data_IF_139538507025
#
_entry.id   IF_139538507025
#
_cell.length_a   1.000
_cell.length_b   1.000
_cell.length_c   1.000
_cell.angle_alpha   90.00
_cell.angle_beta   90.00
_cell.angle_gamma   90.00
#
_symmetry.space_group_name_H-M   'P 1'
#
loop_
_entity.id
_entity.type
_entity.pdbx_description
1 polymer ?
#
# COMPACT_ATOMS: atom_id res chain seq x y z
N UNK A 1 -0.97 -6.71 -20.63
CA UNK A 1 -0.57 -5.36 -20.52
C UNK A 1 -1.91 -4.91 -21.11
N UNK A 2 -3.28 -4.42 -20.52
CA UNK A 2 -3.75 -3.34 -20.72
C UNK A 2 -3.33 -2.05 -21.13
N UNK A 3 -4.09 -1.57 -21.98
CA UNK A 3 -3.43 -0.20 -23.16
C UNK A 3 -3.23 0.68 -22.15
N UNK A 4 -3.51 1.29 -20.89
CA UNK A 4 -2.71 2.14 -20.27
C UNK A 4 -1.48 1.75 -19.22
N UNK A 5 -1.13 0.32 -19.33
CA UNK A 5 0.01 0.27 -19.22
C UNK A 5 1.38 0.75 -20.46
N UNK A 6 0.67 0.34 -21.36
CA UNK A 6 1.81 0.55 -22.36
C UNK A 6 1.75 1.74 -22.68
N UNK A 7 1.49 2.68 -22.45
CA UNK A 7 1.68 4.23 -22.36
C UNK A 7 2.72 4.35 -21.33
N UNK A 8 2.81 3.73 -20.26
CA UNK A 8 4.16 4.52 -19.40
C UNK A 8 5.52 3.53 -19.73
N UNK A 9 5.59 2.25 -20.40
CA UNK A 9 7.10 1.80 -20.30
C UNK A 9 7.60 2.72 -21.70
N UNK A 10 8.68 3.17 -21.71
CA UNK A 10 9.57 3.52 -22.40
C UNK A 10 9.62 2.45 -23.78
N UNK A 11 9.80 3.59 -25.04
CA UNK A 11 9.77 2.72 -26.23
C UNK A 11 11.16 2.19 -26.22
N UNK A 12 12.19 2.28 -25.52
CA UNK A 12 13.68 1.55 -25.49
C UNK A 12 13.96 0.91 -24.15
N UNK A 13 13.89 0.01 -23.95
CA UNK A 13 14.51 -0.33 -22.28
C UNK A 13 15.90 -0.45 -22.49
N UNK A 14 16.37 -0.47 -21.27
CA UNK A 14 17.84 -0.99 -20.95
C UNK A 14 17.69 -2.35 -20.54
N UNK A 15 18.75 -3.06 -21.06
CA UNK A 15 19.01 -4.36 -20.80
C UNK A 15 18.28 -5.18 -19.52
N UNK A 16 18.98 -4.19 -18.48
CA UNK A 16 18.16 -4.15 -16.90
C UNK A 16 16.89 -4.02 -16.81
N UNK A 17 16.07 -3.37 -17.43
CA UNK A 17 14.72 -2.83 -17.37
C UNK A 17 14.26 -3.90 -18.05
N UNK A 18 14.31 -4.39 -19.45
CA UNK A 18 14.11 -5.40 -20.45
C UNK A 18 13.59 -7.26 -19.69
N UNK A 19 14.93 -7.61 -18.75
CA UNK A 19 15.39 -8.34 -17.84
C UNK A 19 14.18 -8.29 -16.98
N UNK A 20 14.07 -7.26 -16.16
CA UNK A 20 13.05 -6.70 -15.15
C UNK A 20 11.87 -7.09 -15.37
N UNK A 21 11.19 -6.72 -16.84
CA UNK A 21 9.91 -6.44 -17.06
C UNK A 21 9.34 -7.86 -17.77
N UNK A 22 10.14 -8.49 -18.26
CA UNK A 22 10.21 -9.66 -19.06
C UNK A 22 10.35 -10.99 -18.22
N UNK A 23 10.39 -10.78 -16.55
CA UNK A 23 9.91 -11.55 -15.73
C UNK A 23 8.35 -12.24 -15.74
N UNK A 24 7.71 -13.80 -15.31
CA UNK A 24 6.77 -13.79 -15.47
C UNK A 24 5.96 -12.91 -14.15
N UNK A 25 4.56 -12.76 -14.19
CA UNK A 25 3.91 -11.79 -13.51
C UNK A 25 3.35 -13.30 -12.41
N UNK A 26 4.10 -13.46 -11.37
CA UNK A 26 3.16 -14.12 -9.72
C UNK A 26 2.66 -13.20 -8.96
N UNK A 27 1.53 -12.79 -8.40
CA UNK A 27 0.93 -12.61 -7.44
C UNK A 27 1.20 -13.05 -5.90
N UNK A 28 0.89 -14.31 -6.06
CA UNK A 28 1.73 -15.42 -5.02
C UNK A 28 2.90 -15.12 -4.54
N UNK A 29 4.06 -15.17 -5.53
CA UNK A 29 5.54 -15.46 -5.32
C UNK A 29 6.32 -14.10 -4.19
N UNK A 30 5.29 -13.05 -3.97
CA UNK A 30 5.46 -11.91 -3.45
C UNK A 30 4.55 -11.47 -2.35
N UNK A 31 3.84 -12.33 -2.44
CA UNK A 31 2.52 -12.09 -1.32
C UNK A 31 3.16 -12.15 0.12
N UNK A 32 2.56 -11.00 0.90
CA UNK A 32 3.00 -11.27 2.14
C UNK A 32 2.22 -11.73 3.10
N UNK A 33 1.95 -12.76 3.03
CA UNK A 33 1.38 -14.05 3.91
C UNK A 33 1.09 -13.36 5.31
N UNK A 34 0.07 -12.79 5.93
CA UNK A 34 -0.39 -12.24 6.75
C UNK A 34 -0.62 -12.98 8.16
N UNK A 35 -0.62 -14.68 8.17
CA UNK A 35 -0.99 -15.51 9.02
C UNK A 35 -0.04 -16.22 8.96
N UNK A 36 0.81 -16.05 10.39
CA UNK A 36 1.66 -17.83 10.73
C UNK A 36 0.99 -18.99 10.66
N UNK A 37 1.97 -20.17 10.47
CA UNK A 37 1.68 -21.20 10.16
C UNK A 37 0.52 -22.07 10.88
N UNK A 38 0.68 -21.36 12.41
CA UNK A 38 0.23 -21.96 13.55
C UNK A 38 -0.80 -21.73 13.70
N UNK A 39 -1.49 -20.48 13.19
CA UNK A 39 -2.68 -19.39 13.57
C UNK A 39 -3.81 -20.14 12.89
N UNK A 40 -5.02 -20.74 13.86
CA UNK A 40 -5.58 -20.82 13.35
C UNK A 40 -7.08 -19.70 13.40
N UNK A 41 -7.02 -19.15 14.72
CA UNK A 41 -8.03 -18.20 14.79
C UNK A 41 -7.51 -16.36 14.52
N UNK A 42 -8.24 -15.47 14.67
CA UNK A 42 -7.62 -14.06 14.17
C UNK A 42 -7.62 -13.18 14.76
N UNK A 43 -6.82 -12.39 15.87
CA UNK A 43 -6.95 -11.20 16.75
C UNK A 43 -5.92 -10.30 16.07
N UNK A 44 -6.73 -8.73 16.70
CA UNK A 44 -5.82 -7.84 16.54
C UNK A 44 -4.89 -8.00 17.60
N UNK A 45 -3.88 -7.71 17.15
CA UNK A 45 -2.68 -7.74 17.62
C UNK A 45 -1.91 -6.28 17.23
N UNK A 46 -0.46 -5.82 18.12
CA UNK A 46 0.21 -5.07 17.38
C UNK A 46 1.17 -6.20 17.36
N UNK A 47 1.36 -5.94 15.51
CA UNK A 47 1.64 -7.10 14.29
C UNK A 47 2.93 -6.25 14.11
N UNK A 48 3.80 -5.84 15.17
CA UNK A 48 5.11 -4.72 14.24
C UNK A 48 6.17 -5.93 14.28
N UNK A 49 7.07 -5.79 13.01
CA UNK A 49 8.21 -6.23 12.93
C UNK A 49 9.21 -5.16 12.31
N UNK A 50 10.49 -5.78 12.54
CA UNK A 50 11.42 -5.26 11.75
C UNK A 50 11.38 -4.79 10.10
N UNK A 51 11.80 -4.07 9.56
CA UNK A 51 11.50 -4.02 7.76
C UNK A 51 12.64 -4.60 7.31
N UNK A 52 12.94 -4.84 5.92
CA UNK A 52 14.27 -4.89 5.50
C UNK A 52 15.07 -6.05 6.10
N UNK A 53 13.93 -7.01 6.18
CA UNK A 53 14.06 -8.61 6.84
C UNK A 53 13.54 -9.07 5.81
N UNK A 54 13.85 -10.12 4.75
CA UNK A 54 13.24 -11.03 4.30
C UNK A 54 12.17 -11.91 4.22
N UNK A 55 10.98 -12.15 4.20
CA UNK A 55 10.41 -13.32 5.16
C UNK A 55 9.90 -14.28 4.14
N UNK A 56 10.27 -15.88 3.86
CA UNK A 56 10.25 -17.17 2.57
C UNK A 56 8.42 -17.03 3.61
N UNK A 57 8.10 -17.78 2.43
CA UNK A 57 6.80 -18.09 2.57
C UNK A 57 6.58 -19.10 1.24
N UNK A 58 5.27 -20.04 1.49
CA UNK A 58 4.84 -20.89 0.59
C UNK A 58 5.27 -20.87 -0.64
N UNK A 59 5.15 -19.34 -1.40
CA UNK A 59 5.30 -19.13 -2.43
C UNK A 59 6.39 -18.46 -2.98
N UNK A 60 7.03 -17.98 -1.98
CA UNK A 60 8.16 -17.09 -2.45
C UNK A 60 8.61 -16.51 -1.10
N UNK A 61 8.90 -15.20 -1.11
CA UNK A 61 9.94 -13.97 -0.67
C UNK A 61 9.46 -13.00 -0.77
N UNK A 62 8.84 -11.87 0.48
CA UNK A 62 9.11 -11.16 0.32
C UNK A 62 9.33 -9.87 1.65
N UNK A 63 9.33 -8.51 1.05
CA UNK A 63 9.93 -7.86 2.13
C UNK A 63 11.80 -7.49 2.31
N UNK A 64 12.24 -7.44 1.56
CA UNK A 64 13.00 -7.38 1.02
C UNK A 64 13.81 -5.99 1.14
N UNK A 65 12.74 -4.80 0.49
CA UNK A 65 12.66 -3.76 0.20
C UNK A 65 11.26 -3.14 1.37
N UNK A 66 11.51 -1.57 1.17
CA UNK A 66 10.79 -0.72 1.69
C UNK A 66 9.73 -0.91 0.74
N UNK A 67 9.77 -0.48 -0.47
CA UNK A 67 9.08 -0.23 -1.84
C UNK A 67 9.47 -1.63 -2.65
N UNK A 68 8.35 -2.41 -2.59
CA UNK A 68 8.58 -3.46 -3.64
C UNK A 68 7.43 -2.67 -4.66
N UNK A 69 8.39 -3.39 -5.97
CA UNK A 69 7.63 -2.60 -7.02
C UNK A 69 6.48 -3.37 -7.81
N UNK A 70 6.15 -4.72 -7.11
CA UNK A 70 5.45 -5.32 -7.61
C UNK A 70 6.08 -6.11 -8.99
N UNK A 71 6.84 -6.58 -9.10
CA UNK A 71 7.99 -7.11 -10.30
C UNK A 71 7.59 -6.79 -11.60
N UNK A 72 7.23 -7.30 -12.94
CA UNK A 72 6.23 -6.67 -14.27
C UNK A 72 5.48 -6.72 -14.53
N UNK A 73 4.85 -6.24 -13.24
CA UNK A 73 3.73 -5.56 -13.57
C UNK A 73 3.37 -4.12 -12.50
N UNK A 74 4.74 -3.37 -12.14
CA UNK A 74 5.13 -2.18 -11.92
C UNK A 74 4.64 -1.27 -13.00
N UNK A 75 4.46 -0.95 -14.20
CA UNK A 75 4.00 0.04 -15.13
C UNK A 75 2.94 -0.16 -15.04
N UNK A 76 1.93 -1.25 -14.85
CA UNK A 76 1.02 -1.57 -14.80
C UNK A 76 0.21 -0.73 -13.63
N UNK A 77 0.31 -0.92 -12.22
CA UNK A 77 0.19 -0.48 -10.96
C UNK A 77 0.11 0.89 -11.05
N UNK A 78 1.40 1.39 -11.52
CA UNK A 78 1.58 2.64 -12.02
C UNK A 78 0.47 3.54 -12.69
N UNK A 79 0.26 3.10 -13.58
CA UNK A 79 -0.54 3.38 -15.08
C UNK A 79 -1.95 3.71 -14.69
N UNK A 80 -2.05 2.81 -13.42
CA UNK A 80 -4.03 2.72 -12.42
C UNK A 80 -3.61 4.13 -11.37
N UNK A 81 -2.10 4.05 -10.71
CA UNK A 81 -2.04 5.23 -9.89
C UNK A 81 -2.11 6.57 -10.44
N UNK A 82 -1.18 6.41 -11.90
CA UNK A 82 -1.21 8.68 -12.64
C UNK A 82 -2.74 8.29 -13.09
N UNK A 83 -2.98 7.12 -13.24
CA UNK A 83 -4.28 8.05 -14.03
C UNK A 83 -5.46 8.57 -12.96
N UNK A 84 -5.47 7.46 -11.45
CA UNK A 84 -6.04 8.26 -10.51
C UNK A 84 -5.58 9.88 -10.37
N UNK A 85 -4.28 9.74 -10.42
CA UNK A 85 -3.54 11.61 -9.72
C UNK A 85 -4.13 12.64 -10.79
N UNK A 86 -4.22 11.77 -11.78
CA UNK A 86 -4.82 13.06 -13.09
C UNK A 86 -5.96 13.25 -13.07
N UNK A 87 -7.00 12.23 -12.61
CA UNK A 87 -8.66 12.59 -12.58
C UNK A 87 -9.05 13.43 -11.45
N UNK A 88 -8.19 12.65 -10.19
CA UNK A 88 -8.61 13.36 -9.14
C UNK A 88 -7.38 13.55 -7.96
N UNK A 89 -7.08 14.60 -8.47
CA UNK A 89 -5.46 15.75 -8.03
C UNK A 89 -5.89 15.71 -6.00
N UNK A 90 -7.38 15.43 -5.74
CA UNK A 90 -8.23 15.51 -4.51
C UNK A 90 -7.37 14.41 -3.58
N UNK A 91 -7.17 13.45 -4.45
CA UNK A 91 -6.24 11.91 -3.83
C UNK A 91 -4.98 12.74 -2.81
N UNK A 92 -4.27 13.71 -3.31
CA UNK A 92 -3.01 14.27 -2.93
C UNK A 92 -3.29 15.33 -1.82
N UNK A 93 -3.27 15.26 -1.03
CA UNK A 93 -3.75 16.82 -0.06
C UNK A 93 -2.42 16.75 1.35
N UNK A 94 -1.69 17.73 1.34
CA UNK A 94 -0.79 18.57 2.14
C UNK A 94 -1.35 19.99 2.81
N UNK A 95 -1.06 19.81 4.12
CA UNK A 95 -1.92 20.87 5.25
C UNK A 95 -0.17 21.79 5.57
N UNK A 96 -0.85 23.35 5.32
CA UNK A 96 0.21 23.94 5.91
C UNK A 96 1.04 23.53 6.75
N UNK A 97 2.26 23.73 6.21
CA UNK A 97 3.57 23.08 7.45
C UNK A 97 4.16 21.90 7.47
N UNK A 98 3.13 20.85 6.19
CA UNK A 98 4.14 19.60 5.90
C UNK A 98 4.53 19.98 4.82
N UNK A 99 5.20 20.79 4.15
CA UNK A 99 5.88 21.42 2.97
C UNK A 99 7.01 20.63 3.26
N UNK A 100 7.75 21.07 3.80
CA UNK A 100 8.81 20.22 3.87
C UNK A 100 9.31 18.61 4.37
N UNK A 101 8.70 18.54 5.24
CA UNK A 101 8.11 16.23 5.32
C UNK A 101 7.55 15.84 3.82
N UNK A 102 6.55 16.67 2.89
CA UNK A 102 6.71 16.04 1.57
C UNK A 102 8.17 16.36 0.63
N UNK A 103 9.15 17.11 1.44
CA UNK A 103 10.78 17.18 0.46
C UNK A 103 11.65 16.30 1.42
N UNK A 104 11.18 16.29 2.43
CA UNK A 104 12.09 14.57 3.37
C UNK A 104 11.79 13.41 2.93
N UNK A 105 10.56 13.46 2.78
CA UNK A 105 9.27 11.82 2.24
C UNK A 105 9.89 11.67 0.55
N UNK A 106 10.25 12.58 0.07
CA UNK A 106 10.96 12.42 -1.53
C UNK A 106 12.06 12.18 -1.54
N UNK A 107 13.09 12.53 -0.60
CA UNK A 107 14.63 12.46 -0.70
C UNK A 107 14.45 11.54 -0.01
N UNK A 108 14.39 11.22 0.91
CA UNK A 108 14.41 9.48 1.73
C UNK A 108 13.95 8.45 0.48
N UNK A 109 12.61 8.66 0.05
CA UNK A 109 12.51 7.64 -0.84
C UNK A 109 13.18 7.20 -1.87
N UNK A 110 13.82 8.22 -2.56
CA UNK A 110 14.49 8.11 -4.14
C UNK A 110 15.93 7.65 -3.87
N UNK A 111 16.14 8.29 -2.78
CA UNK A 111 17.38 7.47 -1.95
C UNK A 111 17.71 5.78 -1.69
N UNK A 112 16.19 5.69 -1.28
CA UNK A 112 16.01 3.89 -0.52
C UNK A 112 15.87 3.42 -2.22
N UNK A 113 15.40 3.94 -3.02
CA UNK A 113 14.87 3.30 -4.12
C UNK A 113 16.45 2.97 -5.15
N UNK A 114 17.16 3.83 -5.27
CA UNK A 114 18.31 4.03 -5.72
C UNK A 114 19.41 2.88 -5.29
N UNK A 115 19.11 3.12 -4.28
CA UNK A 115 19.79 1.79 -3.11
C UNK A 115 19.51 0.33 -3.51
N UNK A 116 18.06 0.51 -3.56
CA UNK A 116 17.43 -0.74 -3.97
C UNK A 116 17.33 -1.67 -4.76
N UNK A 117 16.99 -0.88 -6.20
CA UNK A 117 17.02 -1.10 -7.29
C UNK A 117 18.19 -0.57 -8.43
N UNK A 118 19.99 -0.16 -7.95
CA UNK A 118 20.71 0.19 -8.38
C UNK A 118 20.94 -0.15 -10.46
N UNK A 119 20.42 -1.00 -10.68
CA UNK A 119 20.55 -1.39 -12.39
C UNK A 119 19.32 -0.74 -12.68
N UNK A 120 18.04 -0.11 -12.20
CA UNK A 120 17.07 0.33 -12.78
C UNK A 120 16.31 1.70 -12.05
N UNK A 121 16.86 2.20 -11.12
CA UNK A 121 16.30 3.54 -10.44
C UNK A 121 17.82 4.12 -10.17
N UNK A 122 17.96 5.42 -10.30
CA UNK A 122 18.89 6.32 -10.34
C UNK A 122 18.83 7.43 -9.98
N UNK A 123 19.60 8.11 -8.88
CA UNK A 123 19.72 8.97 -8.21
C UNK A 123 20.66 9.94 -8.31
N UNK A 124 21.11 11.16 -9.00
CA UNK A 124 22.17 11.71 -9.10
C UNK A 124 22.23 13.45 -8.28
N UNK A 125 22.60 13.57 -7.29
CA UNK A 125 23.00 14.67 -6.49
C UNK A 125 23.90 15.47 -6.16
N UNK A 126 23.75 16.43 -6.45
CA UNK A 126 24.72 18.01 -6.72
C UNK A 126 24.14 18.79 -5.73
N UNK A 127 24.33 19.11 -3.98
CA UNK A 127 23.97 20.14 -3.21
C UNK A 127 22.66 19.89 -3.17
N UNK A 128 21.25 20.97 -3.41
CA UNK A 128 20.30 21.57 -3.55
C UNK A 128 19.64 20.64 -5.37
N UNK A 129 20.48 19.89 -5.96
CA UNK A 129 20.27 19.68 -7.33
C UNK A 129 20.18 18.38 -7.60
N UNK A 130 19.02 17.83 -7.97
CA UNK A 130 18.71 16.45 -7.85
C UNK A 130 18.16 16.12 -9.18
N UNK A 131 18.73 15.14 -9.98
CA UNK A 131 18.54 14.06 -10.81
C UNK A 131 18.01 12.90 -10.76
N UNK A 132 16.60 12.73 -11.12
CA UNK A 132 16.12 11.29 -10.82
C UNK A 132 15.76 10.86 -12.14
N UNK A 133 16.23 9.59 -12.20
CA UNK A 133 15.83 8.63 -13.72
C UNK A 133 15.27 7.26 -13.00
N UNK A 134 14.44 6.78 -13.61
CA UNK A 134 13.28 5.68 -13.47
C UNK A 134 12.89 4.84 -14.52
N UNK A 135 14.05 4.10 -15.17
CA UNK A 135 14.63 3.36 -16.33
C UNK A 135 12.63 2.18 -16.49
N UNK A 136 12.02 1.93 -16.01
CA UNK A 136 10.51 1.20 -15.88
C UNK A 136 9.98 2.02 -16.10
N UNK A 137 9.34 2.93 -15.81
CA UNK A 137 8.34 4.25 -16.24
C UNK A 137 8.84 5.21 -17.39
N UNK A 138 10.59 5.37 -17.52
CA UNK A 138 10.80 6.54 -18.62
C UNK A 138 10.75 8.01 -17.95
N UNK A 139 10.73 7.90 -16.35
CA UNK A 139 10.68 8.94 -15.44
C UNK A 139 12.20 9.46 -15.69
N UNK A 140 12.45 10.88 -16.25
CA UNK A 140 14.00 11.73 -16.36
C UNK A 140 13.53 12.84 -16.12
N UNK A 141 13.37 13.25 -14.45
CA UNK A 141 13.14 14.69 -14.04
C UNK A 141 14.78 15.47 -13.38
N UNK A 142 14.49 16.58 -13.31
CA UNK A 142 15.20 17.55 -12.64
C UNK A 142 14.94 18.29 -11.64
N UNK A 143 15.09 18.32 -10.30
CA UNK A 143 14.70 19.34 -9.58
C UNK A 143 15.39 20.19 -8.21
N UNK A 144 15.10 21.20 -8.20
CA UNK A 144 15.52 21.52 -6.69
C UNK A 144 15.37 21.33 -5.12
N UNK A 145 16.06 21.26 -4.56
CA UNK A 145 15.08 20.47 -2.99
C UNK A 145 14.79 21.87 -2.61
N UNK A 146 13.67 21.98 -2.13
CA UNK A 146 12.42 23.28 -1.62
C UNK A 146 12.05 23.99 -2.49
N UNK A 147 12.71 23.72 -3.79
CA UNK A 147 11.43 24.73 -4.60
C UNK A 147 10.51 23.81 -5.40
N UNK A 148 9.27 24.14 -4.69
CA UNK A 148 8.30 23.97 -5.45
C UNK A 148 7.76 24.21 -6.76
N UNK A 149 8.29 24.70 -7.32
CA UNK A 149 8.29 25.78 -9.01
C UNK A 149 9.23 24.24 -9.75
N UNK A 150 9.94 23.71 -9.50
CA UNK A 150 11.12 23.09 -10.35
C UNK A 150 10.28 21.39 -10.49
N UNK A 151 9.26 21.39 -9.69
CA UNK A 151 8.67 19.78 -9.34
C UNK A 151 6.71 20.23 -9.93
N UNK A 152 6.48 19.96 -10.86
CA UNK A 152 5.11 20.09 -10.75
C UNK A 152 4.49 19.06 -10.26
N UNK A 153 3.27 19.51 -9.31
CA UNK A 153 1.90 18.89 -8.64
C UNK A 153 2.98 18.92 -7.49
N UNK A 154 4.17 19.26 -6.67
CA UNK A 154 5.06 18.82 -5.64
C UNK A 154 5.55 17.62 -5.19
N UNK A 155 6.93 17.50 -4.20
CA UNK A 155 7.19 16.01 -4.39
C UNK A 155 6.65 15.12 -3.87
N UNK A 156 5.58 15.62 -3.26
CA UNK A 156 4.14 14.14 -2.89
C UNK A 156 3.92 13.57 -3.92
N UNK A 157 3.37 14.23 -5.03
CA UNK A 157 2.44 13.93 -6.20
C UNK A 157 3.77 13.39 -6.77
N UNK A 158 4.38 13.61 -6.97
CA UNK A 158 5.99 13.39 -7.84
C UNK A 158 6.18 12.08 -7.38
N UNK A 159 6.54 11.80 -5.97
CA UNK A 159 6.63 10.66 -5.39
C UNK A 159 5.33 9.63 -5.54
N UNK A 160 4.21 9.89 -5.80
CA UNK A 160 3.30 8.83 -5.50
C UNK A 160 3.14 8.72 -7.12
N UNK A 161 3.43 9.36 -8.17
CA UNK A 161 3.61 8.65 -9.42
C UNK A 161 4.89 7.59 -9.70
N UNK A 162 5.70 7.57 -9.02
CA UNK A 162 6.83 7.10 -8.90
C UNK A 162 6.92 5.39 -8.28
N UNK A 163 6.14 5.47 -7.16
CA UNK A 163 5.86 4.43 -6.34
C UNK A 163 4.78 3.82 -5.97
N UNK A 164 4.24 2.43 -6.24
CA UNK A 164 3.23 1.35 -6.13
C UNK A 164 2.65 1.70 -4.38
N UNK A 165 3.00 2.53 -3.64
CA UNK A 165 2.61 2.74 -2.11
C UNK A 165 1.53 3.83 -2.32
N UNK A 166 0.67 3.86 -1.39
CA UNK A 166 -0.17 5.33 -0.95
C UNK A 166 1.12 5.50 0.06
N UNK A 167 0.91 7.21 0.08
CA UNK A 167 1.70 7.35 1.36
C UNK A 167 0.90 8.39 2.31
N UNK A 168 1.42 8.48 3.57
CA UNK A 168 0.95 9.14 4.63
C UNK A 168 2.19 9.99 5.22
N UNK A 169 1.54 10.60 5.87
CA UNK A 169 2.57 12.22 6.85
C UNK A 169 1.69 12.48 7.93
N UNK A 170 2.79 11.68 8.88
CA UNK A 170 1.85 11.78 10.28
C UNK A 170 2.94 12.65 11.21
N UNK A 171 2.27 13.46 11.75
CA UNK A 171 3.47 15.11 12.53
C UNK A 171 2.45 14.89 14.22
N UNK A 172 3.85 14.97 14.91
CA UNK A 172 2.92 15.44 16.56
C UNK A 172 2.88 16.65 16.73
N UNK A 173 1.28 17.64 17.25
CA UNK A 173 0.81 18.30 17.62
C UNK A 173 0.30 18.05 18.97
N UNK A 174 0.67 18.91 19.78
CA UNK A 174 -0.24 19.26 20.87
C UNK A 174 0.13 17.63 21.75
N UNK A 175 1.02 17.00 22.05
CA UNK A 175 0.55 15.45 22.63
C UNK A 175 0.24 14.13 21.78
N UNK A 176 -0.46 15.22 20.48
CA UNK A 176 -0.72 13.73 19.45
C UNK A 176 -0.31 13.65 18.16
N UNK A 177 -0.69 12.80 18.09
CA UNK A 177 -0.14 12.02 16.31
C UNK A 177 -1.35 12.33 15.54
N UNK A 178 -1.49 13.11 14.21
CA UNK A 178 -1.81 14.11 13.16
C UNK A 178 -1.58 13.61 11.88
N UNK A 179 -2.67 13.14 11.21
CA UNK A 179 -2.52 12.82 9.63
C UNK A 179 -2.62 14.04 8.83
N UNK A 180 -1.43 14.63 8.80
CA UNK A 180 -1.63 15.67 8.18
C UNK A 180 -1.34 16.39 6.23
N UNK A 181 -0.35 15.15 6.18
CA UNK A 181 -0.19 14.93 4.65
C UNK A 181 -0.33 13.05 3.85
N UNK A 182 -1.33 13.66 2.85
CA UNK A 182 -0.99 11.97 1.98
C UNK A 182 -1.38 12.12 0.27
N UNK A 183 -0.84 11.27 -0.28
CA UNK A 183 -1.33 10.59 -1.71
C UNK A 183 -1.75 9.31 -1.64
N UNK A 184 -3.46 9.31 -1.64
CA UNK A 184 -3.95 7.91 -1.52
C UNK A 184 -5.00 7.76 -2.30
N UNK A 185 -4.14 6.55 -3.24
CA UNK A 185 -5.22 6.47 -4.50
C UNK A 185 -5.50 5.10 -4.52
N UNK A 186 -4.83 4.17 -3.56
CA UNK A 186 -5.58 2.85 -3.57
C UNK A 186 -6.26 2.68 -2.60
N UNK A 187 -7.26 2.99 -2.06
CA UNK A 187 -7.79 3.20 -0.39
C UNK A 187 -8.93 2.44 -0.66
N UNK A 188 -9.06 1.63 1.12
CA UNK A 188 -9.62 0.41 0.86
C UNK A 188 -11.17 0.61 1.61
N UNK A 189 -12.04 1.36 1.05
CA UNK A 189 -13.30 1.75 1.43
C UNK A 189 -13.12 2.78 2.66
N UNK A 190 -12.05 3.78 2.30
CA UNK A 190 -11.71 5.04 3.12
C UNK A 190 -11.50 6.11 2.16
N UNK A 191 -11.57 7.22 2.78
CA UNK A 191 -10.67 8.69 1.77
C UNK A 191 -10.05 9.22 2.88
N UNK A 192 -8.57 9.99 2.61
CA UNK A 192 -7.39 10.36 2.94
C UNK A 192 -8.52 12.06 3.33
N UNK A 193 -9.09 12.28 1.52
CA UNK A 193 -9.67 13.84 2.26
C UNK A 193 -10.70 14.14 3.15
N UNK A 194 -11.16 12.70 4.13
CA UNK A 194 -12.14 12.85 5.32
C UNK A 194 -11.06 12.87 6.15
N UNK A 195 -9.62 11.70 6.55
CA UNK A 195 -9.46 11.76 7.49
C UNK A 195 -7.74 12.74 7.36
N UNK A 196 -7.62 13.80 6.55
CA UNK A 196 -6.44 14.63 6.80
C UNK A 196 -6.73 15.90 7.85
N UNK A 197 -5.83 15.89 8.48
CA UNK A 197 -6.09 16.77 9.93
C UNK A 197 -6.47 16.10 11.01
N UNK A 198 -7.03 14.80 10.98
CA UNK A 198 -7.60 14.30 11.96
C UNK A 198 -6.22 13.85 13.10
N UNK A 199 -6.45 13.69 14.37
CA UNK A 199 -5.88 12.35 15.22
C UNK A 199 -5.79 10.58 15.16
N UNK A 200 -5.13 10.21 15.78
CA UNK A 200 -5.22 8.79 15.32
C UNK A 200 -5.90 8.24 16.56
N UNK A 201 -7.06 8.94 16.97
CA UNK A 201 -8.38 8.04 17.59
C UNK A 201 -9.11 8.79 16.94
N UNK A 202 -9.48 9.77 16.44
CA UNK A 202 -10.55 10.17 15.00
C UNK A 202 -10.53 9.39 14.44
N UNK A 203 -9.97 9.12 13.22
CA UNK A 203 -9.10 7.88 12.34
C UNK A 203 -9.65 6.72 12.62
N UNK A 204 -9.13 6.15 13.94
CA UNK A 204 -9.22 4.94 14.22
C UNK A 204 -10.44 4.62 14.84
N UNK A 205 -11.63 5.59 15.17
CA UNK A 205 -13.15 5.68 15.72
C UNK A 205 -14.17 4.34 15.10
N UNK A 206 -14.16 4.51 13.88
CA UNK A 206 -14.60 3.58 13.05
C UNK A 206 -14.38 2.14 13.46
N UNK A 207 -13.06 1.87 13.60
CA UNK A 207 -12.62 0.32 14.01
C UNK A 207 -13.48 -0.54 14.93
N UNK A 208 -14.02 -1.73 14.83
CA UNK A 208 -14.54 -2.55 15.65
C UNK A 208 -13.58 -2.77 17.04
N UNK A 209 -14.24 -2.65 18.14
CA UNK A 209 -13.02 -3.44 19.43
C UNK A 209 -11.96 -2.69 19.18
N UNK A 210 -11.52 -1.59 18.89
CA UNK A 210 -10.93 -0.67 19.03
C UNK A 210 -10.78 0.34 20.23
N UNK A 211 -11.21 0.93 20.05
CA UNK A 211 -12.27 2.00 21.28
C UNK A 211 -12.61 1.14 22.52
N UNK A 212 -11.13 1.93 23.97
CA UNK A 212 -11.28 0.95 24.76
C UNK A 212 -10.34 -0.34 25.07
N UNK A 213 -9.57 -0.77 24.20
CA UNK A 213 -8.79 -1.96 23.80
C UNK A 213 -7.28 -1.48 24.83
N UNK A 214 -7.38 -0.01 24.38
CA UNK A 214 -5.89 0.50 24.68
C UNK A 214 -4.80 0.59 23.27
N UNK A 215 -5.21 0.43 22.11
CA UNK A 215 -4.39 -0.55 20.95
C UNK A 215 -4.18 0.87 20.45
N UNK A 216 -4.95 1.67 20.11
CA UNK A 216 -4.90 3.16 19.68
C UNK A 216 -3.66 3.78 20.53
N UNK A 217 -3.54 3.81 21.44
CA UNK A 217 -2.79 4.68 22.25
C UNK A 217 -1.34 3.66 22.29
N UNK A 218 -1.31 2.00 22.38
CA UNK A 218 -0.04 1.82 22.10
C UNK A 218 0.32 1.76 21.09
N UNK A 219 0.27 2.39 19.77
CA UNK A 219 0.53 2.37 18.37
C UNK A 219 0.76 3.48 18.53
N UNK A 220 0.38 4.63 18.53
CA UNK A 220 0.61 6.31 18.97
C UNK A 220 2.29 6.27 19.91
N UNK A 221 1.82 5.88 20.99
CA UNK A 221 3.68 5.76 21.73
C UNK A 221 4.46 5.03 21.05
N UNK A 222 3.92 3.81 20.61
CA UNK A 222 5.01 3.04 19.19
C UNK A 222 5.36 4.22 18.54
N UNK A 223 4.70 4.39 17.08
CA UNK A 223 4.92 5.82 16.69
C UNK A 223 5.66 6.85 16.92
N UNK A 224 5.48 7.74 18.13
CA UNK A 224 5.90 8.66 18.74
C UNK A 224 7.39 8.41 19.00
N UNK A 225 7.62 6.94 19.62
CA UNK A 225 9.50 6.57 19.97
C UNK A 225 9.97 6.20 18.97
N UNK A 226 9.17 5.87 17.64
CA UNK A 226 10.20 5.68 16.36
C UNK A 226 11.65 6.00 16.32
N UNK A 227 12.63 5.13 16.04
CA UNK A 227 13.82 5.61 16.19
C UNK A 227 13.87 5.90 14.00
N UNK A 228 14.90 7.25 14.38
CA UNK A 228 14.96 7.76 12.87
C UNK A 228 15.74 6.88 12.22
N UNK A 229 17.04 5.72 12.92
CA UNK A 229 17.55 4.98 12.23
C UNK A 229 16.95 2.98 11.70
N UNK A 230 16.00 3.07 12.61
CA UNK A 230 14.68 1.83 12.24
C UNK A 230 13.76 1.98 11.47
N UNK A 231 13.48 1.24 10.63
CA UNK A 231 12.06 1.10 10.02
C UNK A 231 11.49 -0.12 10.18
N UNK A 232 10.28 -0.20 10.45
CA UNK A 232 9.51 -1.00 11.34
C UNK A 232 8.08 -1.28 10.09
N UNK A 233 7.48 -2.55 10.45
CA UNK A 233 6.43 -2.65 9.11
C UNK A 233 5.06 -3.88 10.07
N UNK A 234 3.98 -3.81 9.48
CA UNK A 234 3.20 -4.30 9.58
C UNK A 234 2.52 -5.26 8.45
N UNK A 235 1.28 -5.98 8.84
CA UNK A 235 0.15 -6.26 8.11
C UNK A 235 -0.52 -6.31 8.25
N UNK A 236 -2.35 -5.36 7.04
CA UNK A 236 -3.36 -5.58 7.81
C UNK A 236 -3.75 -6.32 6.28
N UNK A 237 -4.79 -7.02 6.04
CA UNK A 237 -5.72 -7.91 5.26
C UNK A 237 -6.92 -7.46 5.25
N UNK A 238 -7.74 -7.21 4.11
CA UNK A 238 -9.39 -7.36 4.06
C UNK A 238 -9.43 -8.36 3.03
N UNK A 239 -10.53 -9.07 2.64
CA UNK A 239 -11.45 -9.42 1.89
C UNK A 239 -12.51 -8.30 1.17
N UNK A 240 -11.91 -7.00 0.91
CA UNK A 240 -12.73 -5.84 0.74
C UNK A 240 -13.73 -6.28 -0.85
N UNK A 241 -14.53 -6.30 -1.10
CA UNK A 241 -15.38 -5.22 -1.98
C UNK A 241 -15.13 -5.33 -3.75
N UNK A 242 -14.23 -6.14 -3.74
CA UNK A 242 -13.53 -6.11 -5.78
C UNK A 242 -13.75 -7.60 -5.78
N UNK A 243 -14.63 -7.79 -6.57
CA UNK A 243 -14.63 -9.48 -7.55
C UNK A 243 -13.47 -8.95 -8.64
N UNK A 244 -12.42 -8.17 -8.70
CA UNK A 244 -11.34 -8.19 -9.68
C UNK A 244 -10.61 -7.24 -9.24
N UNK A 245 -9.09 -7.38 -9.87
CA UNK A 245 -7.86 -6.89 -9.29
C UNK A 245 -8.19 -5.29 -9.69
N UNK A 246 -9.08 -4.55 -8.89
CA UNK A 246 -9.21 -3.20 -8.64
C UNK A 246 -8.39 -2.92 -7.47
N UNK A 247 -7.50 -1.99 -7.71
CA UNK A 247 -6.64 -1.18 -6.59
C UNK A 247 -7.65 -0.03 -5.51
N UNK A 248 -7.93 0.50 -6.66
CA UNK A 248 -8.69 1.78 -6.14
C UNK A 248 -10.50 1.15 -5.48
N UNK A 249 -10.71 1.43 -4.56
CA UNK A 249 -12.08 0.90 -4.35
C UNK A 249 -12.38 2.30 -2.38
N UNK A 250 -11.93 3.67 -2.72
CA UNK A 250 -11.63 4.28 -2.38
C UNK A 250 -13.57 5.13 -2.10
N UNK A 251 -14.08 5.57 -1.08
CA UNK A 251 -15.35 6.77 -0.99
C UNK A 251 -15.48 7.88 -1.99
N UNK A 252 -14.54 8.22 -2.75
CA UNK A 252 -14.39 8.93 -3.77
C UNK A 252 -15.83 8.31 -4.68
N UNK A 253 -14.91 7.15 -5.25
CA UNK A 253 -15.33 6.47 -6.08
C UNK A 253 -16.61 5.31 -6.14
N UNK A 254 -17.03 5.20 -4.73
CA UNK A 254 -18.22 4.47 -4.47
C UNK A 254 -19.14 4.03 -5.27
N UNK A 255 -19.77 5.19 -6.16
CA UNK A 255 -21.01 4.54 -7.21
C UNK A 255 -20.16 3.53 -8.51
N UNK A 256 -19.06 3.59 -8.60
CA UNK A 256 -18.61 3.26 -9.64
C UNK A 256 -18.16 1.52 -9.51
N UNK A 257 -17.86 1.38 -8.18
CA UNK A 257 -17.41 0.39 -7.96
C UNK A 257 -17.86 -0.68 -6.61
N UNK A 258 -19.67 -0.25 -5.87
CA UNK A 258 -19.77 -0.39 -4.71
C UNK A 258 -21.12 -1.84 -5.13
N UNK A 259 -21.46 -1.89 -6.03
CA UNK A 259 -22.46 -2.77 -6.69
C UNK A 259 -20.98 -3.96 -7.88
N UNK A 260 -20.24 -3.96 -7.57
CA UNK A 260 -19.26 -5.29 -8.30
C UNK A 260 -19.54 -6.66 -7.42
N UNK A 261 -18.94 -6.68 -5.50
CA UNK A 261 -19.11 -7.85 -4.76
C UNK A 261 -20.82 -7.93 -5.17
N UNK A 262 -22.03 -7.15 -4.72
CA UNK A 262 -23.14 -7.99 -4.85
C UNK A 262 -23.68 -8.58 -6.04
N UNK A 263 -23.17 -8.29 -7.31
CA UNK A 263 -23.51 -8.36 -8.64
C UNK A 263 -22.93 -9.78 -8.82
N UNK A 264 -21.33 -9.75 -8.24
CA UNK A 264 -20.39 -11.40 -8.23
C UNK A 264 -21.01 -12.52 -7.40
N UNK A 265 -21.25 -12.06 -6.47
CA UNK A 265 -22.17 -13.29 -5.37
C UNK A 265 -23.89 -13.67 -5.85
N UNK A 266 -24.21 -13.10 -6.56
CA UNK A 266 -25.38 -13.00 -7.56
C UNK A 266 -25.21 -14.42 -8.36
N UNK A 267 -24.02 -14.35 -9.47
CA UNK A 267 -23.84 -14.77 -10.18
C UNK A 267 -23.02 -16.07 -10.16
N UNK A 268 -22.62 -15.98 -8.98
CA UNK A 268 -21.76 -17.42 -7.97
C UNK A 268 -20.58 -17.73 -7.57
N UNK A 269 -20.05 -16.61 -8.38
CA UNK A 269 -18.69 -16.85 -8.68
C UNK A 269 -17.92 -16.26 -7.51
N UNK A 270 -17.02 -17.07 -6.70
CA UNK A 270 -16.38 -16.32 -5.72
C UNK A 270 -14.86 -16.53 -5.93
N UNK A 271 -14.53 -16.81 -6.62
CA UNK A 271 -13.07 -17.37 -7.37
C UNK A 271 -12.52 -16.09 -7.56
N UNK A 272 -13.04 -15.45 -8.10
CA UNK A 272 -12.05 -13.98 -8.54
C UNK A 272 -12.63 -12.83 -7.10
N UNK A 273 -12.84 -13.13 -6.56
CA UNK A 273 -12.70 -12.46 -5.09
C UNK A 273 -11.27 -12.08 -4.38
N UNK A 274 -10.91 -11.04 -3.97
CA UNK A 274 -9.30 -10.51 -4.05
C UNK A 274 -9.44 -10.79 -2.57
N UNK A 275 -8.22 -11.58 -1.83
CA UNK A 275 -7.57 -10.62 -0.87
C UNK A 275 -6.34 -9.79 -1.12
N UNK A 276 -6.96 -8.70 -0.48
CA UNK A 276 -6.41 -7.78 -0.32
C UNK A 276 -5.13 -7.64 0.75
N UNK A 277 -4.13 -7.24 1.00
CA UNK A 277 -3.70 -7.32 1.78
C UNK A 277 -2.51 -5.89 2.09
N UNK A 278 -2.58 -5.15 2.95
CA UNK A 278 -1.36 -4.27 2.88
C UNK A 278 -0.28 -4.39 3.48
N UNK A 279 0.86 -4.21 3.37
CA UNK A 279 2.24 -3.79 3.96
C UNK A 279 2.26 -2.40 4.26
N UNK A 280 2.43 -2.11 5.85
CA UNK A 280 2.71 -1.06 5.90
C UNK A 280 3.62 -0.53 6.65
N UNK A 281 4.77 0.11 6.33
CA UNK A 281 5.49 0.75 6.69
C UNK A 281 5.74 1.92 7.52
N UNK A 282 6.46 1.78 9.03
CA UNK A 282 6.67 2.80 9.66
C UNK A 282 7.97 3.70 9.78
N UNK A 283 8.23 4.74 9.06
CA UNK A 283 9.47 5.45 9.05
C UNK A 283 9.52 7.00 9.73
N UNK A 284 10.51 6.87 10.84
CA UNK A 284 11.00 8.48 11.41
C UNK A 284 11.70 9.04 10.17
N UNK A 285 10.82 10.30 9.57
CA UNK A 285 12.35 10.69 8.52
C UNK A 285 13.10 11.70 9.28
N UNK A 286 14.30 11.46 8.26
CA UNK A 286 15.27 12.02 9.24
C UNK A 286 15.76 13.78 9.43
N UNK A 287 15.18 14.62 8.25
CA UNK A 287 15.25 15.44 8.96
C UNK A 287 13.88 16.72 8.93
N UNK A 288 12.99 16.09 9.40
CA UNK A 288 11.55 17.05 9.44
C UNK A 288 11.31 16.12 11.06
N UNK A 289 11.35 14.81 11.33
CA UNK A 289 11.29 14.04 12.52
C UNK A 289 9.49 13.64 12.03
N UNK A 290 9.18 13.90 10.73
CA UNK A 290 7.76 13.92 10.66
C UNK A 290 7.96 12.01 10.60
N UNK A 291 6.20 11.02 10.63
CA UNK A 291 6.22 9.67 10.59
C UNK A 291 5.75 9.28 9.16
N UNK A 292 6.47 8.83 8.12
CA UNK A 292 5.67 8.30 6.98
C UNK A 292 5.25 6.78 7.69
N UNK A 293 3.69 6.98 7.22
CA UNK A 293 3.05 5.77 7.22
C UNK A 293 2.95 5.44 5.41
N UNK A 294 3.44 4.35 4.59
CA UNK A 294 3.07 4.27 3.34
C UNK A 294 2.69 2.65 3.22
N UNK A 295 1.62 2.77 2.61
CA UNK A 295 0.74 1.09 2.33
C UNK A 295 0.86 0.37 1.37
N UNK A 296 1.82 -0.53 0.98
CA UNK A 296 1.65 -1.05 -0.73
C UNK A 296 0.64 -2.05 -0.30
N UNK A 297 -0.31 -2.41 -0.92
CA UNK A 297 -1.80 -3.03 -1.80
C UNK A 297 -1.30 -4.35 -2.25
N UNK A 298 -1.17 -5.22 -1.94
CA UNK A 298 -1.03 -6.78 -2.25
C UNK A 298 -2.28 -6.89 -2.70
N UNK A 299 -2.59 -8.09 -4.26
CA UNK A 299 -4.01 -8.95 -4.39
C UNK A 299 -3.90 -10.05 -4.71
N UNK A 300 -4.41 -11.36 -4.44
CA UNK A 300 -4.28 -12.32 -5.12
C UNK A 300 -6.25 -12.62 -4.75
N UNK A 301 -6.17 -13.59 -5.85
CA UNK A 301 -7.77 -14.01 -6.18
C UNK A 301 -7.88 -15.02 -4.97
N UNK A 302 -9.21 -15.56 -4.38
CA UNK A 302 -9.39 -16.72 -4.10
C UNK A 302 -8.53 -18.43 -5.19
N UNK A 303 -9.05 -18.25 -6.40
CA UNK A 303 -8.15 -18.72 -7.49
C UNK A 303 -7.18 -19.23 -7.33
N UNK A 304 -6.64 -18.33 -6.81
CA UNK A 304 -5.00 -17.87 -7.40
C UNK A 304 -4.20 -18.54 -5.90
N UNK A 305 -4.99 -18.36 -4.91
CA UNK A 305 -4.88 -18.83 -3.62
C UNK A 305 -4.99 -20.36 -2.96
N UNK A 306 -5.88 -20.76 -4.52
CA UNK A 306 -5.91 -22.28 -4.05
C UNK A 306 -5.13 -23.06 -4.64
N UNK A 307 -3.95 -22.71 -5.41
CA UNK A 307 -3.09 -23.33 -5.87
C UNK A 307 -2.21 -23.59 -4.86
N UNK A 308 -2.07 -23.24 -4.12
CA UNK A 308 -1.30 -23.23 -2.52
C UNK A 308 -2.57 -23.53 -1.54
N UNK A 309 -2.50 -24.93 -1.07
CA UNK A 309 -3.70 -25.57 -0.37
C UNK A 309 -3.66 -24.91 1.07
N UNK A 310 -2.18 -24.47 1.43
CA UNK A 310 -2.39 -24.58 2.65
C UNK A 310 -2.79 -22.95 2.69
N UNK A 311 -2.78 -21.55 2.14
CA UNK A 311 -3.24 -20.63 2.06
C UNK A 311 -4.44 -20.83 2.33
N UNK A 312 -5.38 -21.78 1.02
CA UNK A 312 -6.64 -21.81 1.22
C UNK A 312 -7.16 -22.40 2.36
N UNK A 313 -7.14 -23.71 2.84
CA UNK A 313 -7.09 -24.29 3.93
C UNK A 313 -6.77 -22.91 5.43
N UNK A 314 -5.98 -22.56 5.68
CA UNK A 314 -5.74 -21.20 6.63
C UNK A 314 -6.85 -20.29 6.27
N UNK A 315 -7.13 -19.74 5.16
CA UNK A 315 -7.92 -18.60 4.84
C UNK A 315 -9.36 -19.08 5.12
N UNK A 316 -9.74 -20.12 4.96
CA UNK A 316 -11.21 -20.95 5.17
C UNK A 316 -11.22 -20.76 6.63
N UNK A 317 -10.52 -21.59 7.39
CA UNK A 317 -10.45 -21.68 9.15
C UNK A 317 -10.99 -19.98 9.32
N UNK A 318 -9.93 -19.04 8.96
CA UNK A 318 -9.74 -17.80 9.45
C UNK A 318 -11.24 -17.14 9.14
N UNK A 319 -11.68 -16.62 8.16
CA UNK A 319 -12.57 -16.38 7.53
C UNK A 319 -13.97 -17.27 8.28
N UNK A 320 -13.93 -18.56 8.65
CA UNK A 320 -15.30 -19.24 9.28
C UNK A 320 -14.71 -18.27 11.12
N UNK A 321 -13.64 -18.36 11.06
CA UNK A 321 -13.98 -18.49 12.55
C UNK A 321 -14.10 -16.86 13.44
N UNK A 322 -13.77 -15.67 12.11
CA UNK A 322 -13.74 -14.55 12.72
C UNK A 322 -15.13 -14.04 12.88
N UNK A 323 -15.49 -13.46 14.07
CA UNK A 323 -16.07 -12.57 14.72
C UNK A 323 -17.02 -11.80 13.74
N UNK A 324 -18.16 -11.71 13.64
CA UNK A 324 -19.60 -10.98 12.97
C UNK A 324 -18.87 -9.75 12.54
N UNK A 325 -18.97 -8.71 13.59
CA UNK A 325 -18.61 -7.26 13.57
C UNK A 325 -17.37 -7.18 12.86
N UNK A 326 -16.09 -8.22 13.27
CA UNK A 326 -15.07 -7.83 12.37
C UNK A 326 -15.42 -8.11 11.22
N UNK A 327 -15.86 -9.16 10.86
CA UNK A 327 -16.36 -9.50 9.32
C UNK A 327 -17.48 -8.94 8.62
N UNK A 328 -18.29 -8.04 9.30
CA UNK A 328 -19.33 -6.78 8.72
C UNK A 328 -18.00 -5.68 8.31
N UNK A 329 -17.12 -5.28 9.41
CA UNK A 329 -16.42 -4.11 8.99
C UNK A 329 -15.14 -4.42 8.16
N UNK A 330 -14.90 -5.43 8.16
CA UNK A 330 -14.20 -6.24 7.06
C UNK A 330 -14.67 -6.75 5.30
N UNK A 331 -16.21 -6.45 5.38
CA UNK A 331 -16.88 -6.36 4.36
C UNK A 331 -17.39 -7.62 3.85
N UNK A 332 -17.37 -8.80 4.44
CA UNK A 332 -17.38 -9.98 4.05
C UNK A 332 -17.98 -11.38 4.73
N UNK A 333 -18.69 -10.21 5.15
CA UNK A 333 -19.77 -11.14 6.66
C UNK A 333 -21.49 -11.75 5.58
N UNK A 334 -21.57 -10.93 4.64
CA UNK A 334 -22.67 -11.58 3.74
C UNK A 334 -22.32 -12.77 2.91
N UNK A 335 -20.88 -13.13 2.85
CA UNK A 335 -20.98 -13.82 1.96
C UNK A 335 -19.31 -15.21 2.15
N UNK A 336 -19.50 -14.79 3.42
CA UNK A 336 -18.17 -15.88 4.17
C UNK A 336 -18.79 -17.11 4.04
N UNK A 337 -19.88 -18.11 3.97
CA UNK A 337 -19.92 -19.43 3.63
C UNK A 337 -19.35 -19.80 2.15
N UNK A 338 -19.77 -18.64 1.08
CA UNK A 338 -19.48 -19.34 -0.04
C UNK A 338 -17.97 -18.89 -0.22
N UNK A 339 -17.21 -18.56 -0.14
CA UNK A 339 -15.75 -18.34 -0.14
C UNK A 339 -15.26 -19.47 1.00
N UNK A 340 -15.65 -19.59 2.46
CA UNK A 340 -15.06 -20.81 2.80
C UNK A 340 -15.37 -22.21 2.23
N UNK A 341 -16.47 -22.50 1.59
CA UNK A 341 -17.17 -23.23 0.80
C UNK A 341 -15.93 -23.63 -0.45
N UNK A 342 -15.78 -22.63 -1.48
CA UNK A 342 -15.53 -22.68 -2.24
C UNK A 342 -13.30 -22.83 -1.77
N UNK A 343 -12.96 -22.21 -0.70
CA UNK A 343 -11.90 -22.54 -0.71
C UNK A 343 -11.17 -23.96 -0.19
N UNK A 344 -12.55 -24.78 0.37
CA UNK A 344 -12.30 -26.03 0.69
C UNK A 344 -12.46 -26.89 -0.35
N UNK A 345 -12.95 -26.67 -1.05
CA UNK A 345 -12.96 -27.70 -2.57
C UNK A 345 -11.65 -27.71 -3.09
#
# INVERSE_FOLDING_TARGET
MGAKAATLIPPSLTPAAAAYLNRPVDHLAGLPWPFADDVTSFRYTVNVDPARVPRTTRAGEWGRHIVDLGGADYPVIMAERRHVLDTDPGRVKVRRGMELACWDLLVYYLRDLARSYPDLLFLDEDGDHFHWRNDLLGTDARFVLGDDGTLPGGPLFFLAAEIPDDLLLVIERDGRLYFDAGAVTFAAAWSASFDIGMDMYEIHGPVPRMTGSGMTSRAEQFLKRLPANQVYRRLNWNLAASPTRTFDISLETLPDWGTHMPLALRDGDVSQVQFRIELEHFIRLPMTGAVTFNIRTFMASLEELRTVGEYAAQLATIVEELPEDIATYKGFAEYRNDVVAYLKS
#
